data_IF_315677563624
#
_entry.id   IF_315677563624
#
_cell.length_a   1.000
_cell.length_b   1.000
_cell.length_c   1.000
_cell.angle_alpha   90.00
_cell.angle_beta   90.00
_cell.angle_gamma   90.00
#
_symmetry.space_group_name_H-M   'P 1'
#
loop_
_entity.id
_entity.type
_entity.pdbx_description
1 polymer ?
#
# COMPACT_ATOMS: atom_id res chain seq x y z
N UNK A 1 -2.64 14.41 16.41
CA UNK A 1 -2.54 14.09 14.98
C UNK A 1 -1.64 14.44 14.24
N UNK A 2 -0.08 13.99 14.42
CA UNK A 2 0.79 13.34 13.66
C UNK A 2 0.66 12.27 13.55
N UNK A 3 0.83 11.59 14.53
CA UNK A 3 0.31 9.88 14.23
C UNK A 3 -0.59 9.23 13.72
N UNK A 4 -2.01 10.25 13.17
CA UNK A 4 -2.80 9.65 12.84
C UNK A 4 -2.23 9.81 10.81
N UNK A 5 -1.41 11.30 10.29
CA UNK A 5 -1.41 11.55 9.32
C UNK A 5 -0.59 10.19 9.06
N UNK A 6 0.80 9.99 9.71
CA UNK A 6 1.48 8.33 9.80
C UNK A 6 0.66 7.63 9.27
N UNK A 7 -0.43 7.19 10.33
CA UNK A 7 -1.23 6.19 10.17
C UNK A 7 -1.58 6.08 8.26
N UNK A 8 -2.51 6.99 8.06
CA UNK A 8 -2.72 7.16 6.94
C UNK A 8 -2.07 7.05 5.98
N UNK A 9 -0.87 7.65 5.73
CA UNK A 9 0.05 7.79 4.87
C UNK A 9 0.64 5.68 5.09
N UNK A 10 0.98 5.41 5.86
CA UNK A 10 1.03 3.67 6.14
C UNK A 10 -0.33 2.90 5.08
N UNK A 11 -0.96 3.04 5.66
CA UNK A 11 -2.46 2.32 5.24
C UNK A 11 -2.94 2.65 3.60
N UNK A 12 -2.78 4.10 3.25
CA UNK A 12 -2.77 4.00 1.53
C UNK A 12 -1.01 3.74 1.31
N UNK A 13 -0.51 3.56 1.33
CA UNK A 13 1.07 2.90 0.84
C UNK A 13 0.32 1.03 0.74
N UNK A 14 -0.18 1.20 2.01
CA UNK A 14 -0.52 -0.57 1.68
C UNK A 14 -1.62 -0.77 0.60
N UNK A 15 -2.35 -0.18 0.74
CA UNK A 15 -3.87 -0.05 -0.43
C UNK A 15 -2.85 0.21 -1.55
N UNK A 16 -2.07 0.97 -1.91
CA UNK A 16 -1.42 1.02 -2.89
C UNK A 16 -1.23 0.16 -3.57
N UNK A 17 -0.07 -0.61 -2.43
CA UNK A 17 0.46 -2.23 -3.19
C UNK A 17 -0.36 -3.20 -3.26
N UNK A 18 -1.46 -3.45 -2.55
CA UNK A 18 -2.80 -4.34 -3.42
C UNK A 18 -3.68 -4.20 -4.24
N UNK A 19 -3.79 -2.68 -4.70
CA UNK A 19 -4.88 -2.49 -5.57
C UNK A 19 -3.73 -2.25 -6.70
N UNK A 20 -2.33 -2.15 -6.57
CA UNK A 20 -2.03 -2.00 -7.94
C UNK A 20 -1.80 -3.18 -9.16
N UNK A 21 -1.78 -4.46 -8.50
CA UNK A 21 -2.59 -5.65 -9.40
C UNK A 21 -3.46 -5.15 -10.64
N UNK A 22 -4.28 -4.36 -10.28
CA UNK A 22 -6.13 -4.19 -10.84
C UNK A 22 -5.94 -3.43 -11.56
N UNK A 23 -5.78 -3.61 -13.10
CA UNK A 23 -5.78 -2.77 -14.08
C UNK A 23 -7.12 -1.79 -14.37
N UNK A 24 -7.66 -0.94 -14.12
CA UNK A 24 -8.90 -0.19 -14.83
C UNK A 24 -8.61 0.05 -16.29
N UNK A 25 -9.98 0.24 -16.91
CA UNK A 25 -10.02 0.76 -18.17
C UNK A 25 -10.49 2.49 -17.84
N UNK A 26 -10.63 3.54 -18.48
CA UNK A 26 -10.84 4.99 -17.95
C UNK A 26 -11.03 5.33 -19.46
N UNK A 27 -12.19 5.66 -20.45
CA UNK A 27 -12.52 6.33 -21.37
C UNK A 27 -11.27 6.14 -22.65
N UNK A 28 -10.76 4.65 -22.75
CA UNK A 28 -9.84 3.97 -24.05
C UNK A 28 -8.91 4.04 -22.76
N UNK A 29 -7.95 4.38 -22.49
CA UNK A 29 -6.85 4.29 -21.17
C UNK A 29 -6.71 3.31 -20.22
N UNK A 30 -5.95 2.64 -19.97
CA UNK A 30 -5.73 1.54 -18.71
C UNK A 30 -4.52 2.31 -17.59
N UNK A 31 -5.04 2.40 -16.67
CA UNK A 31 -4.06 2.69 -15.87
C UNK A 31 -4.42 1.96 -14.29
N UNK A 32 -3.78 1.81 -13.75
CA UNK A 32 -4.10 1.03 -12.25
C UNK A 32 -4.86 1.26 -11.60
N UNK A 33 -5.30 0.64 -10.57
CA UNK A 33 -6.50 1.03 -9.64
C UNK A 33 -5.32 2.04 -8.57
N UNK A 34 -4.30 1.74 -8.30
CA UNK A 34 -3.23 2.38 -7.41
C UNK A 34 -3.52 3.90 -7.11
N UNK A 35 -3.74 4.46 -9.07
CA UNK A 35 -3.51 5.83 -9.35
C UNK A 35 -4.08 6.64 -8.65
N UNK A 36 -5.27 6.43 -8.36
CA UNK A 36 -6.19 7.30 -7.32
C UNK A 36 -5.54 7.47 -5.56
N UNK A 37 -5.19 6.16 -5.31
CA UNK A 37 -4.46 6.34 -3.71
C UNK A 37 -3.55 7.19 -3.69
N UNK A 38 -2.62 6.83 -4.89
CA UNK A 38 -1.21 8.14 -4.74
C UNK A 38 -1.61 9.42 -4.88
N UNK A 39 -2.69 10.20 -4.99
CA UNK A 39 -2.88 11.46 -5.41
C UNK A 39 -2.88 11.58 -4.01
N UNK A 40 -3.39 10.80 -3.01
CA UNK A 40 -3.88 11.56 -1.64
C UNK A 40 -2.32 11.10 -0.66
N UNK A 41 -1.37 10.34 -1.31
CA UNK A 41 -0.14 9.45 -0.52
C UNK A 41 1.14 10.91 -1.09
N UNK A 42 0.52 11.70 -2.31
CA UNK A 42 1.72 12.94 -2.42
C UNK A 42 0.90 13.89 -1.15
N UNK A 43 -0.52 14.30 -0.70
CA UNK A 43 -0.86 15.53 0.00
C UNK A 43 -0.33 14.83 1.32
N UNK A 44 -0.30 13.54 1.71
CA UNK A 44 0.06 13.68 2.66
C UNK A 44 1.79 13.11 3.27
N UNK A 45 2.79 13.04 1.96
CA UNK A 45 3.70 12.93 2.56
C UNK A 45 4.14 14.36 2.43
N UNK A 46 3.87 15.58 1.81
CA UNK A 46 3.96 16.69 1.75
C UNK A 46 3.76 17.20 3.26
N UNK A 47 2.92 17.24 3.78
CA UNK A 47 2.44 17.38 5.25
C UNK A 47 3.37 16.78 5.84
N UNK A 48 3.72 15.05 5.60
CA UNK A 48 4.79 14.63 7.03
C UNK A 48 6.22 15.69 6.77
N UNK A 49 6.47 15.81 5.86
CA UNK A 49 7.96 16.87 5.35
C UNK A 49 7.64 18.20 5.99
N UNK A 50 6.88 18.78 5.75
CA UNK A 50 6.31 20.03 7.02
C UNK A 50 6.29 20.03 8.34
N UNK A 51 5.75 18.82 8.66
CA UNK A 51 5.85 19.33 10.03
C UNK A 51 6.85 18.04 11.04
N UNK A 52 7.77 17.06 9.99
CA UNK A 52 8.32 16.27 10.82
C UNK A 52 9.96 16.63 10.45
N UNK A 53 9.97 17.61 9.65
CA UNK A 53 11.12 17.93 8.80
C UNK A 53 12.35 16.91 8.15
N UNK A 54 13.46 16.95 7.80
CA UNK A 54 13.93 15.42 7.26
C UNK A 54 13.93 14.51 7.62
N UNK A 55 14.73 14.49 9.49
CA UNK A 55 14.81 13.52 9.54
C UNK A 55 13.40 12.53 10.40
N UNK A 56 13.05 13.22 10.90
CA UNK A 56 11.34 12.71 11.07
C UNK A 56 10.61 12.10 9.59
N UNK A 57 10.63 12.61 8.96
CA UNK A 57 9.92 12.01 7.82
C UNK A 57 10.68 11.13 7.20
N UNK A 58 12.72 10.73 7.29
CA UNK A 58 12.81 9.55 6.55
C UNK A 58 12.47 8.48 7.98
N UNK A 59 12.16 8.57 9.08
CA UNK A 59 11.59 7.76 10.20
C UNK A 59 10.29 7.14 9.50
N UNK A 60 9.48 8.03 8.84
CA UNK A 60 8.39 7.89 8.50
C UNK A 60 8.10 6.81 7.01
N UNK A 61 9.22 7.44 6.34
CA UNK A 61 9.40 6.52 5.14
C UNK A 61 9.57 5.30 5.68
N UNK A 62 10.97 4.89 6.67
CA UNK A 62 11.19 3.71 6.62
C UNK A 62 10.24 2.58 7.14
N UNK A 63 9.42 3.40 8.37
CA UNK A 63 7.83 2.65 8.70
C UNK A 63 7.08 2.02 7.57
N UNK A 64 6.94 3.04 7.37
CA UNK A 64 5.97 2.56 5.53
C UNK A 64 6.84 1.83 4.93
N UNK A 65 8.21 1.32 4.52
CA UNK A 65 9.09 0.52 3.75
C UNK A 65 8.66 -0.92 4.61
N UNK A 66 9.44 -0.57 5.78
CA UNK A 66 9.07 -1.79 6.95
C UNK A 66 7.29 -3.19 6.65
N UNK A 67 6.43 -2.10 6.55
CA UNK A 67 4.94 -2.35 6.44
C UNK A 67 4.75 -2.99 5.44
N UNK A 68 5.28 -2.22 4.35
CA UNK A 68 5.45 -2.94 2.91
C UNK A 68 6.06 -4.14 2.82
N UNK A 69 7.25 -4.47 3.29
CA UNK A 69 7.75 -5.72 3.65
C UNK A 69 6.94 -6.64 3.90
N UNK A 70 6.42 -6.42 5.26
CA UNK A 70 5.75 -7.47 6.02
C UNK A 70 4.49 -7.39 5.39
N UNK A 71 3.82 -6.50 4.56
CA UNK A 71 2.81 -6.92 3.84
C UNK A 71 3.42 -8.22 2.45
N UNK A 72 4.70 -7.70 1.80
CA UNK A 72 4.93 -8.49 0.86
C UNK A 72 5.07 -10.10 1.59
N UNK A 73 6.18 -10.01 2.67
CA UNK A 73 6.50 -11.29 3.38
C UNK A 73 5.01 -12.26 3.57
N UNK A 74 4.38 -11.41 4.24
CA UNK A 74 2.82 -11.97 4.83
C UNK A 74 2.05 -12.56 3.71
N UNK A 75 1.54 -12.11 2.56
CA UNK A 75 1.21 -12.57 1.25
C UNK A 75 2.06 -13.53 0.94
N UNK A 76 3.14 -13.51 0.51
CA UNK A 76 3.77 -14.82 0.25
C UNK A 76 3.62 -15.91 1.04
N UNK A 77 3.87 -15.72 2.47
CA UNK A 77 3.36 -16.69 2.92
C UNK A 77 1.85 -17.37 2.78
N UNK A 78 0.91 -16.28 2.76
CA UNK A 78 -0.75 -16.79 2.66
C UNK A 78 -1.01 -17.53 1.52
N UNK A 79 0.00 -17.36 0.44
CA UNK A 79 0.21 -18.02 -0.97
C UNK A 79 0.36 -19.54 -0.43
N UNK A 80 2.06 -19.82 0.06
CA UNK A 80 2.18 -21.35 -0.14
C UNK A 80 1.85 -21.83 1.14
N UNK A 81 0.53 -21.44 2.03
CA UNK A 81 -0.01 -22.08 2.69
C UNK A 81 -1.08 -22.85 1.72
N UNK A 82 -1.54 -24.31 2.25
CA UNK A 82 -2.42 -25.35 1.56
C UNK A 82 -3.73 -24.42 1.84
N UNK A 83 -4.58 -24.54 0.27
CA UNK A 83 -5.98 -23.91 0.43
C UNK A 83 -6.69 -25.17 1.00
N UNK A 84 -7.23 -24.28 2.01
CA UNK A 84 -8.67 -25.37 2.07
C UNK A 84 -9.31 -25.92 1.40
N UNK A 85 -10.46 -27.28 1.79
CA UNK A 85 -10.26 -27.72 0.46
C UNK A 85 -11.80 -27.52 -0.25
N UNK A 86 -12.71 -26.23 0.72
CA UNK A 86 -13.76 -25.47 0.09
C UNK A 86 -13.38 -24.25 -0.53
N UNK A 87 -12.04 -23.67 -0.57
CA UNK A 87 -11.28 -22.47 -1.08
C UNK A 87 -11.46 -22.66 -2.40
N UNK A 88 -12.26 -21.95 -3.33
CA UNK A 88 -12.07 -22.22 -4.65
C UNK A 88 -11.04 -20.82 -5.25
N UNK A 89 -11.07 -20.03 -4.33
CA UNK A 89 -10.36 -18.50 -5.13
C UNK A 89 -8.91 -18.32 -4.90
N UNK A 90 -8.24 -19.87 -4.89
CA UNK A 90 -6.67 -19.92 -4.70
C UNK A 90 -5.62 -19.04 -6.18
N UNK A 91 -6.51 -19.42 -7.20
CA UNK A 91 -5.89 -18.70 -8.59
C UNK A 91 -5.74 -16.82 -8.52
N UNK A 92 -7.03 -16.61 -7.77
CA UNK A 92 -6.75 -15.09 -7.62
C UNK A 92 -5.91 -14.76 -6.85
N UNK A 93 -5.70 -15.72 -5.73
CA UNK A 93 -4.63 -14.92 -4.54
C UNK A 93 -2.94 -15.24 -4.81
N UNK A 94 -2.53 -16.08 -5.88
CA UNK A 94 -1.48 -16.11 -6.22
C UNK A 94 -0.46 -15.02 -7.08
#
# INVERSE_FOLDING_TARGET
>A
MEIIVVGLYIACELIANVTASKPVQLGGIVVHAAIFIYTLTFTLIDLINERFGKQGARKVIFAALMANLLLAVYTQLAVVLPPAPFYTGQVAFS
#
